data_IF_926420460427
#
_entry.id   IF_926420460427
#
_cell.length_a   1.000
_cell.length_b   1.000
_cell.length_c   1.000
_cell.angle_alpha   90.00
_cell.angle_beta   90.00
_cell.angle_gamma   90.00
#
_symmetry.space_group_name_H-M   'P 1'
#
loop_
_entity.id
_entity.type
_entity.pdbx_description
1 polymer ?
#
# COMPACT_ATOMS: atom_id res chain seq x y z
N UNK A 1 5.30 8.95 24.73
CA UNK A 1 5.34 7.50 25.43
C UNK A 1 4.67 6.81 24.82
N UNK A 2 4.72 6.00 23.48
CA UNK A 2 3.46 5.55 22.95
C UNK A 2 3.12 4.28 23.89
N UNK A 3 1.82 4.54 24.38
CA UNK A 3 1.47 3.35 25.28
C UNK A 3 0.71 2.00 24.11
N UNK A 4 1.79 1.23 24.28
CA UNK A 4 1.63 -0.54 23.49
C UNK A 4 -0.29 -0.65 23.50
N UNK A 5 -0.73 0.25 22.84
CA UNK A 5 -2.10 -0.31 22.73
C UNK A 5 -2.46 -1.87 22.05
N UNK A 6 -3.73 -2.29 22.96
CA UNK A 6 -3.69 -4.19 22.24
C UNK A 6 -4.25 -3.87 20.91
N UNK A 7 -4.03 -5.57 20.54
CA UNK A 7 -5.11 -5.52 18.93
C UNK A 7 -5.55 -5.06 18.65
N UNK A 8 -6.93 -5.34 19.12
CA UNK A 8 -8.17 -4.63 19.21
C UNK A 8 -8.57 -3.70 19.33
N UNK A 9 -7.61 -2.55 19.73
CA UNK A 9 -7.48 -1.29 20.10
C UNK A 9 -7.53 -0.96 18.58
N UNK A 10 -6.33 -1.03 18.60
CA UNK A 10 -5.30 -0.70 17.47
C UNK A 10 -5.75 -1.06 16.02
N UNK A 11 -6.67 -2.14 15.73
CA UNK A 11 -7.58 -2.47 14.51
C UNK A 11 -8.82 -1.16 14.29
N UNK A 12 -8.85 -0.49 15.01
CA UNK A 12 -10.08 0.59 15.55
C UNK A 12 -9.96 2.25 15.56
N UNK A 13 -8.45 2.37 15.77
CA UNK A 13 -7.81 3.46 16.33
C UNK A 13 -6.74 3.72 15.59
N UNK A 14 -6.22 2.51 14.66
CA UNK A 14 -4.36 3.26 14.56
C UNK A 14 -4.09 4.37 13.74
N UNK A 15 -5.61 4.89 13.00
CA UNK A 15 -5.33 5.43 11.96
C UNK A 15 -6.07 7.13 12.25
N UNK A 16 -6.37 7.13 13.65
CA UNK A 16 -7.49 8.36 14.39
C UNK A 16 -6.61 9.65 13.75
N UNK A 17 -5.22 9.56 13.75
CA UNK A 17 -4.62 11.00 13.09
C UNK A 17 -4.78 11.24 11.83
N UNK A 18 -5.24 10.18 11.22
CA UNK A 18 -5.75 10.75 9.73
C UNK A 18 -7.18 11.25 9.55
N UNK A 19 -7.50 11.28 10.70
CA UNK A 19 -9.14 11.50 10.48
C UNK A 19 -9.34 12.98 9.90
N UNK A 20 -9.95 13.55 9.10
CA UNK A 20 -10.37 14.92 8.70
C UNK A 20 -10.99 15.56 8.49
N UNK A 21 -12.65 14.72 9.25
CA UNK A 21 -14.04 14.90 9.45
C UNK A 21 -14.19 14.52 10.46
N UNK A 22 -15.83 15.11 10.93
CA UNK A 22 -16.24 14.68 12.29
C UNK A 22 -17.09 13.43 12.52
N UNK A 23 -16.58 12.80 11.12
CA UNK A 23 -17.91 11.51 10.84
C UNK A 23 -17.40 10.18 12.00
N UNK A 24 -18.14 9.50 13.00
CA UNK A 24 -17.23 8.13 13.45
C UNK A 24 -16.51 7.17 12.56
N UNK A 25 -17.23 7.06 11.32
CA UNK A 25 -17.07 6.21 10.34
C UNK A 25 -16.14 6.56 9.20
N UNK A 26 -15.35 6.22 8.77
CA UNK A 26 -14.31 7.08 7.45
C UNK A 26 -15.76 7.32 6.56
N UNK A 27 -15.97 8.34 5.52
CA UNK A 27 -16.87 8.36 4.24
C UNK A 27 -16.23 7.50 3.42
N UNK A 28 -16.98 6.94 2.55
CA UNK A 28 -16.60 6.19 1.16
C UNK A 28 -16.61 6.97 -0.08
N UNK A 29 -15.16 7.36 0.16
CA UNK A 29 -14.37 8.42 -1.18
C UNK A 29 -14.35 7.05 -2.43
N UNK A 30 -15.27 7.65 -3.20
CA UNK A 30 -15.45 7.45 -5.14
C UNK A 30 -14.62 8.17 -6.32
N UNK A 31 -14.31 9.51 -5.38
CA UNK A 31 -13.62 10.07 -6.70
C UNK A 31 -12.26 9.23 -7.32
N UNK A 32 -11.92 10.04 -8.40
CA UNK A 32 -11.21 9.76 -8.70
C UNK A 32 -9.88 10.53 -8.99
N UNK A 33 -10.01 11.73 -9.00
CA UNK A 33 -9.64 13.47 -8.77
C UNK A 33 -10.27 13.73 -7.66
N UNK A 34 -8.91 14.94 -7.19
CA UNK A 34 -8.89 15.80 -6.05
C UNK A 34 -8.71 16.98 -6.59
N UNK A 35 -9.71 18.37 -5.41
CA UNK A 35 -9.40 19.37 -5.98
C UNK A 35 -7.69 20.38 -5.83
N UNK A 36 -7.72 20.76 -6.73
CA UNK A 36 -6.35 21.57 -6.36
C UNK A 36 -6.24 22.67 -5.64
N UNK A 37 -5.75 23.20 -4.81
CA UNK A 37 -5.69 24.47 -4.19
C UNK A 37 -5.46 25.67 -5.26
N UNK A 38 -6.24 26.46 -5.17
CA UNK A 38 -5.94 27.77 -5.46
C UNK A 38 -5.40 28.99 -4.49
N UNK A 39 -5.33 30.00 -5.03
CA UNK A 39 -4.79 30.71 -6.20
C UNK A 39 -3.44 30.43 -5.95
N UNK A 40 -2.75 29.61 -4.83
CA UNK A 40 -1.39 29.67 -4.99
C UNK A 40 -1.29 28.05 -5.51
N UNK A 41 -0.50 28.08 -6.42
CA UNK A 41 0.13 26.83 -6.93
C UNK A 41 1.43 26.41 -5.98
N UNK A 42 0.68 25.59 -5.25
CA UNK A 42 0.96 24.83 -3.95
C UNK A 42 2.31 23.81 -5.08
N UNK A 43 3.55 24.03 -5.55
CA UNK A 43 4.37 23.23 -5.79
C UNK A 43 4.08 21.61 -5.07
N UNK A 44 3.90 20.53 -5.80
CA UNK A 44 3.59 19.50 -5.54
C UNK A 44 5.12 18.63 -5.69
N UNK A 45 5.50 18.31 -4.14
CA UNK A 45 7.33 17.57 -4.49
C UNK A 45 7.15 16.84 -5.42
N UNK A 46 8.45 17.09 -6.33
CA UNK A 46 8.88 15.83 -7.48
C UNK A 46 8.76 14.44 -6.95
N UNK A 47 9.24 14.35 -5.59
CA UNK A 47 9.02 12.90 -5.10
C UNK A 47 8.13 13.25 -3.99
N UNK A 48 6.55 13.29 -3.97
CA UNK A 48 5.54 13.10 -3.05
C UNK A 48 5.47 11.98 -1.99
N UNK A 49 5.59 11.74 -0.42
CA UNK A 49 5.61 11.15 -0.11
C UNK A 49 4.22 10.55 0.04
N UNK A 50 3.69 9.63 -0.45
CA UNK A 50 2.73 8.69 -0.40
C UNK A 50 1.95 7.72 0.82
N UNK A 51 3.20 8.07 1.71
CA UNK A 51 2.96 7.15 2.63
C UNK A 51 2.20 8.27 3.94
N UNK A 52 2.42 9.63 3.95
CA UNK A 52 2.01 10.37 4.59
C UNK A 52 1.85 11.34 3.30
N UNK A 53 0.54 11.58 2.99
CA UNK A 53 0.32 12.54 1.54
C UNK A 53 -0.50 13.83 2.66
N UNK A 54 0.43 15.01 2.15
CA UNK A 54 -0.69 16.34 2.21
C UNK A 54 -1.46 16.36 2.20
N UNK A 55 -1.53 15.88 0.75
CA UNK A 55 -2.86 16.16 0.06
C UNK A 55 -3.14 14.87 -1.08
N UNK A 56 -4.04 14.75 -1.50
CA UNK A 56 -4.57 13.83 -2.53
C UNK A 56 -4.36 14.52 -3.52
N UNK A 57 -3.97 13.31 -4.63
CA UNK A 57 -3.97 14.27 -5.87
C UNK A 57 -4.91 13.28 -7.41
N UNK A 58 -4.56 11.87 -7.00
CA UNK A 58 -5.42 10.80 -7.73
C UNK A 58 -5.64 9.61 -7.19
N UNK A 59 -6.83 9.10 -7.59
CA UNK A 59 -7.23 7.96 -6.48
C UNK A 59 -5.97 6.71 -6.46
N UNK A 60 -5.65 6.71 -8.05
CA UNK A 60 -4.11 5.58 -8.26
C UNK A 60 -3.41 5.44 -7.37
N UNK A 61 -2.62 7.05 -6.84
CA UNK A 61 -1.41 6.74 -5.76
C UNK A 61 -2.33 6.75 -4.56
N UNK A 62 -3.17 7.94 -3.83
CA UNK A 62 -3.32 7.73 -2.99
C UNK A 62 -4.79 8.10 -2.63
N UNK A 63 -5.92 7.79 -1.47
CA UNK A 63 -6.99 8.08 -1.33
C UNK A 63 -7.21 8.54 0.18
N UNK A 64 -8.66 9.41 0.76
CA UNK A 64 -8.64 9.37 2.17
C UNK A 64 -8.87 8.22 2.93
N UNK A 65 -9.27 6.97 2.41
CA UNK A 65 -9.11 5.54 2.66
C UNK A 65 -8.34 4.83 2.90
N UNK A 66 -7.47 4.50 1.50
CA UNK A 66 -6.50 3.74 1.35
C UNK A 66 -5.10 4.14 2.20
N UNK A 67 -5.53 5.37 2.70
CA UNK A 67 -3.88 5.98 3.55
C UNK A 67 -4.48 5.58 4.95
N UNK A 68 -5.88 5.58 4.89
CA UNK A 68 -6.26 5.01 6.61
C UNK A 68 -6.21 3.53 6.72
N UNK A 69 -6.21 2.91 6.00
CA UNK A 69 -6.52 1.13 5.57
C UNK A 69 -4.94 0.62 6.03
N UNK A 70 -3.57 1.48 5.67
CA UNK A 70 -2.71 1.57 5.12
C UNK A 70 -1.84 2.13 6.81
N UNK A 71 -2.03 2.85 7.01
CA UNK A 71 -1.89 3.33 8.08
C UNK A 71 -2.23 1.94 9.88
N UNK A 72 -3.48 1.59 9.36
CA UNK A 72 -3.64 0.53 10.61
C UNK A 72 -2.79 -0.65 9.97
N UNK A 73 -2.70 -1.44 8.69
CA UNK A 73 -1.76 -2.27 8.03
C UNK A 73 -0.68 -2.13 8.89
N UNK A 74 -0.14 -0.74 8.75
CA UNK A 74 1.00 -0.37 9.30
C UNK A 74 1.57 -0.66 10.53
N UNK A 75 0.27 -0.37 11.02
CA UNK A 75 0.40 0.12 12.86
C UNK A 75 1.25 -1.28 12.74
N UNK A 76 -0.37 -2.69 12.88
CA UNK A 76 -0.41 -3.91 13.10
C UNK A 76 0.77 -4.57 12.48
N UNK A 77 1.72 -4.65 11.16
CA UNK A 77 2.35 -5.33 10.98
C UNK A 77 4.04 -4.78 11.32
N UNK A 78 4.18 -3.43 11.91
CA UNK A 78 5.04 -3.41 12.18
C UNK A 78 6.08 -2.40 11.24
N UNK A 79 5.88 -2.21 9.97
CA UNK A 79 6.27 -1.99 8.77
C UNK A 79 5.15 -1.16 8.04
N UNK A 80 6.06 -0.26 6.86
CA UNK A 80 5.29 0.20 5.86
C UNK A 80 3.88 -0.59 5.10
N UNK A 81 2.66 -0.29 5.02
CA UNK A 81 1.96 -1.11 4.68
C UNK A 81 1.27 0.21 3.43
N UNK A 82 1.32 -0.81 2.14
CA UNK A 82 0.36 -0.55 0.96
C UNK A 82 -0.50 -1.29 1.14
N UNK A 83 -1.39 -1.08 -0.39
CA UNK A 83 -2.75 -1.65 -0.56
C UNK A 83 -2.47 -1.89 -2.12
N UNK A 84 -2.78 -2.89 -2.43
CA UNK A 84 -2.71 -3.14 -4.16
C UNK A 84 -4.47 -3.54 -4.45
N UNK A 85 -5.05 -3.86 -5.43
CA UNK A 85 -6.08 -4.10 -5.72
C UNK A 85 -6.89 -5.90 -5.52
N UNK A 86 -5.57 -6.17 -5.80
CA UNK A 86 -5.71 -7.82 -5.60
C UNK A 86 -4.43 -8.50 -4.28
N UNK A 87 -4.39 -9.55 -4.21
CA UNK A 87 -3.32 -10.26 -3.64
C UNK A 87 -2.11 -10.39 -4.95
N UNK A 88 -2.83 -10.93 -6.12
CA UNK A 88 -2.31 -10.77 -7.28
C UNK A 88 -0.98 -9.82 -7.56
N UNK A 89 -2.06 -8.55 -8.03
CA UNK A 89 -1.13 -7.28 -7.89
C UNK A 89 -0.01 -7.01 -6.73
N UNK A 90 -0.50 -6.75 -5.60
CA UNK A 90 0.81 -7.07 -4.57
C UNK A 90 1.54 -7.80 -5.05
N UNK A 91 1.99 -9.19 -4.98
CA UNK A 91 2.61 -9.74 -5.48
C UNK A 91 3.26 -9.31 -6.51
N UNK A 92 2.63 -9.02 -7.59
CA UNK A 92 3.89 -8.71 -9.19
C UNK A 92 4.17 -7.10 -8.46
N UNK A 93 3.64 -6.40 -8.07
CA UNK A 93 4.13 -5.11 -7.89
C UNK A 93 5.14 -5.25 -7.39
N UNK A 94 5.33 -5.91 -5.91
CA UNK A 94 6.80 -7.08 -5.17
C UNK A 94 7.72 -7.13 -5.74
N UNK A 95 7.43 -8.38 -6.86
CA UNK A 95 8.57 -9.00 -7.44
C UNK A 95 9.51 -7.75 -8.78
N UNK A 96 8.60 -6.93 -9.04
CA UNK A 96 8.65 -5.52 -9.97
C UNK A 96 9.73 -4.61 -9.27
N UNK A 97 9.46 -4.27 -8.36
CA UNK A 97 9.87 -3.33 -7.06
C UNK A 97 11.08 -3.67 -6.66
N UNK A 98 11.39 -5.19 -6.18
CA UNK A 98 12.66 -5.97 -5.46
C UNK A 98 13.51 -6.01 -6.78
N UNK A 99 13.01 -6.25 -8.02
CA UNK A 99 13.43 -7.13 -9.07
C UNK A 99 14.44 -8.35 -8.60
N UNK A 100 14.30 -9.28 -8.05
CA UNK A 100 15.13 -10.44 -7.46
C UNK A 100 15.67 -11.02 -8.83
N UNK A 101 17.25 -11.87 -8.47
CA UNK A 101 17.65 -11.70 -9.12
C UNK A 101 17.18 -14.15 -8.92
N UNK A 102 17.21 -14.13 -7.45
CA UNK A 102 16.70 -15.76 -7.31
C UNK A 102 15.03 -15.58 -6.71
N UNK A 103 14.32 -16.50 -6.99
CA UNK A 103 13.16 -16.43 -5.82
C UNK A 103 12.95 -17.44 -5.48
N UNK A 104 12.73 -17.62 -4.17
CA UNK A 104 12.53 -19.01 -3.30
C UNK A 104 11.23 -18.94 -3.03
N UNK A 105 10.35 -20.05 -3.22
CA UNK A 105 9.23 -20.57 -3.19
C UNK A 105 8.62 -22.13 -3.35
N UNK A 106 8.18 -22.69 -2.62
CA UNK A 106 7.68 -23.95 -2.52
C UNK A 106 5.76 -23.89 -3.04
N UNK A 107 5.10 -24.39 -1.77
CA UNK A 107 3.57 -24.12 -2.06
C UNK A 107 3.26 -23.21 -1.88
N UNK A 108 1.86 -22.45 -2.08
CA UNK A 108 0.95 -21.82 -2.17
C UNK A 108 -0.13 -21.31 -2.89
N UNK A 109 -0.59 -20.14 -2.36
CA UNK A 109 -1.50 -19.42 -3.92
C UNK A 109 -1.42 -20.18 -5.04
N UNK A 110 -2.18 -20.64 -5.93
CA UNK A 110 -1.83 -21.13 -7.07
C UNK A 110 -1.89 -19.32 -8.08
N UNK A 111 -2.15 -18.63 -8.29
CA UNK A 111 -2.08 -17.29 -8.73
C UNK A 111 -1.39 -16.57 -8.39
N UNK A 112 -0.59 -16.48 -6.94
CA UNK A 112 1.36 -16.52 -7.05
C UNK A 112 2.14 -16.90 -7.95
N UNK A 113 1.76 -18.16 -8.19
CA UNK A 113 2.71 -18.76 -9.08
C UNK A 113 2.39 -18.51 -10.64
N UNK A 114 1.18 -18.48 -11.24
CA UNK A 114 0.92 -18.09 -11.99
C UNK A 114 1.64 -16.26 -12.49
N UNK A 115 1.51 -15.42 -11.79
CA UNK A 115 2.06 -14.40 -11.59
C UNK A 115 3.76 -14.43 -11.51
N UNK A 116 4.29 -15.64 -10.99
CA UNK A 116 5.41 -14.96 -11.08
C UNK A 116 6.01 -15.81 -12.14
N UNK A 117 5.30 -16.63 -13.27
CA UNK A 117 5.39 -17.34 -14.09
C UNK A 117 4.95 -15.94 -15.57
N UNK A 118 4.21 -15.31 -14.88
CA UNK A 118 4.18 -13.76 -15.89
C UNK A 118 5.03 -13.09 -15.87
N UNK A 119 5.87 -12.43 -14.34
CA UNK A 119 7.07 -12.27 -14.40
C UNK A 119 8.32 -12.59 -14.93
N UNK A 120 8.36 -13.81 -14.90
CA UNK A 120 9.43 -14.34 -15.61
C UNK A 120 9.62 -14.29 -17.08
N UNK A 121 8.29 -14.07 -18.11
CA UNK A 121 8.20 -14.14 -18.88
C UNK A 121 8.95 -12.62 -19.49
N UNK A 122 9.29 -11.24 -18.80
CA UNK A 122 9.78 -9.94 -19.01
C UNK A 122 11.35 -10.21 -18.05
N UNK A 123 11.73 -10.97 -17.94
CA UNK A 123 13.00 -11.61 -16.55
C UNK A 123 13.20 -12.43 -16.92
N UNK A 124 13.77 -13.37 -18.35
CA UNK A 124 14.36 -14.67 -17.87
C UNK A 124 15.70 -15.16 -17.53
N UNK A 125 16.36 -14.13 -16.64
CA UNK A 125 17.31 -14.60 -16.10
C UNK A 125 16.84 -14.86 -14.42
N UNK A 126 15.69 -14.72 -14.20
CA UNK A 126 15.31 -15.05 -12.78
C UNK A 126 15.42 -16.43 -12.80
N UNK A 127 16.25 -16.80 -11.60
CA UNK A 127 16.53 -17.74 -11.12
C UNK A 127 15.45 -19.01 -10.10
N UNK A 128 14.74 -19.92 -10.44
CA UNK A 128 13.56 -20.28 -8.89
C UNK A 128 14.53 -21.25 -8.61
N UNK A 129 14.35 -20.84 -7.17
CA UNK A 129 15.08 -22.05 -5.75
C UNK A 129 14.43 -22.67 -5.35
N UNK A 130 14.38 -23.88 -3.75
CA UNK A 130 13.95 -23.90 -3.36
C UNK A 130 15.06 -24.68 -2.43
N UNK A 131 15.17 -23.90 -1.27
CA UNK A 131 15.75 -24.32 0.05
C UNK A 131 15.49 -25.28 0.77
N UNK A 132 15.56 -26.22 1.19
CA UNK A 132 15.74 -27.20 2.36
C UNK A 132 16.05 -26.52 3.57
#
# INVERSE_FOLDING_TARGET
MSKNLELATRLLHADDEAHSEGNVAPAISVSTTFRAPGPVKLEYPDEPDVSSPQRHIYSRYTTPITTRVEKVLSALLGAHAITYASGIAATYAALVHLNPKRLAIRDGYHGVHVSIDVYKKARPELVMRIFF
#
